data_IF_235813404038
#
_entry.id   IF_235813404038
#
_cell.length_a   1.000
_cell.length_b   1.000
_cell.length_c   1.000
_cell.angle_alpha   90.00
_cell.angle_beta   90.00
_cell.angle_gamma   90.00
#
_symmetry.space_group_name_H-M   'P 1'
#
loop_
_entity.id
_entity.type
_entity.pdbx_description
1 polymer ?
#
# COMPACT_ATOMS: atom_id res chain seq x y z
N UNK A 1 28.10 2.28 15.45
CA UNK A 1 27.35 1.28 14.62
C UNK A 1 27.21 0.31 14.75
N UNK A 2 27.22 -0.43 15.43
CA UNK A 2 27.70 -2.03 15.68
C UNK A 2 27.20 -2.71 14.50
N UNK A 3 27.69 -3.72 13.48
CA UNK A 3 27.53 -4.38 12.94
C UNK A 3 25.89 -5.14 12.70
N UNK A 4 25.87 -5.72 14.31
CA UNK A 4 25.07 -5.96 14.68
C UNK A 4 23.39 -5.13 14.34
N UNK A 5 23.73 -4.18 14.60
CA UNK A 5 22.44 -2.96 14.19
C UNK A 5 22.27 -2.92 12.98
N UNK A 6 22.97 -2.92 12.05
CA UNK A 6 22.63 -2.60 10.64
C UNK A 6 21.98 -4.27 10.21
N UNK A 7 22.19 -5.54 10.57
CA UNK A 7 22.12 -6.44 10.25
C UNK A 7 20.55 -6.24 10.81
N UNK A 8 20.17 -6.27 12.25
CA UNK A 8 18.65 -6.07 12.56
C UNK A 8 17.62 -5.08 11.70
N UNK A 9 18.34 -4.13 11.21
CA UNK A 9 17.70 -2.54 10.73
C UNK A 9 17.31 -3.54 9.85
N UNK A 10 17.91 -4.33 8.68
CA UNK A 10 17.76 -4.94 6.98
C UNK A 10 16.52 -6.06 7.48
N UNK A 11 16.87 -6.97 8.60
CA UNK A 11 16.19 -8.20 9.01
C UNK A 11 14.32 -7.34 9.28
N UNK A 12 14.47 -6.88 9.92
CA UNK A 12 13.13 -5.62 10.11
C UNK A 12 12.51 -5.25 9.26
N UNK A 13 13.44 -4.61 8.16
CA UNK A 13 13.00 -3.97 6.95
C UNK A 13 12.65 -5.29 6.24
N UNK A 14 12.82 -6.58 5.70
CA UNK A 14 12.60 -7.04 4.98
C UNK A 14 11.35 -7.90 5.79
N UNK A 15 11.11 -7.69 7.13
CA UNK A 15 9.67 -8.24 7.61
C UNK A 15 9.09 -7.45 7.05
N UNK A 16 8.86 -6.18 7.65
CA UNK A 16 8.05 -5.23 7.29
C UNK A 16 7.70 -5.31 5.49
N UNK A 17 8.63 -5.49 4.98
CA UNK A 17 8.31 -5.74 3.37
C UNK A 17 7.57 -7.30 3.37
N UNK A 18 7.33 -7.89 4.09
CA UNK A 18 6.76 -9.26 4.17
C UNK A 18 5.13 -8.83 3.88
N UNK A 19 4.88 -7.94 4.21
CA UNK A 19 3.14 -7.72 3.68
C UNK A 19 2.96 -6.51 2.74
N UNK A 20 2.11 -6.32 1.59
CA UNK A 20 1.90 -5.89 0.76
C UNK A 20 0.63 -5.43 0.76
N UNK A 21 -0.11 -4.63 1.01
CA UNK A 21 -1.27 -4.15 0.93
C UNK A 21 -1.67 -2.82 0.06
N UNK A 22 -3.03 -3.23 -0.79
CA UNK A 22 -3.52 -2.05 -1.80
C UNK A 22 -5.05 -2.13 -1.50
N UNK A 23 -5.32 -0.80 -1.76
CA UNK A 23 -7.29 -0.32 -1.30
C UNK A 23 -7.11 0.76 -1.84
N UNK A 24 -8.27 0.17 -3.32
CA UNK A 24 -8.77 0.85 -3.91
C UNK A 24 -10.52 1.37 -3.31
N UNK A 25 -10.19 2.96 -3.19
CA UNK A 25 -11.64 3.39 -2.29
C UNK A 25 -11.92 4.34 -3.53
N UNK A 26 -13.77 4.65 -2.91
CA UNK A 26 -14.47 5.99 -4.05
C UNK A 26 -15.44 6.26 -2.87
N UNK A 27 -15.79 7.66 -3.34
CA UNK A 27 -16.62 8.22 -2.82
C UNK A 27 -16.25 9.80 -3.02
N UNK A 28 -16.73 10.68 -1.80
CA UNK A 28 -16.74 11.66 -1.55
C UNK A 28 -16.65 12.04 -0.34
N UNK A 29 -14.77 13.37 -0.12
CA UNK A 29 -14.54 13.95 0.37
C UNK A 29 -14.23 15.39 0.52
N UNK A 30 -15.51 16.12 1.19
CA UNK A 30 -15.42 17.67 1.31
C UNK A 30 -14.76 18.34 2.16
N UNK A 31 -13.05 18.61 2.33
CA UNK A 31 -12.39 19.62 2.53
C UNK A 31 -12.30 20.54 2.29
N UNK A 32 -12.04 21.91 3.15
CA UNK A 32 -11.32 23.30 2.55
C UNK A 32 -9.78 23.10 2.60
N UNK A 33 -9.52 23.15 1.47
CA UNK A 33 -7.76 23.06 1.53
C UNK A 33 -7.51 24.43 1.38
N UNK A 34 -6.95 25.16 2.53
CA UNK A 34 -6.24 26.20 2.28
C UNK A 34 -5.15 26.60 1.52
N UNK A 35 -4.99 27.75 0.55
CA UNK A 35 -4.34 28.07 -0.70
C UNK A 35 -2.82 27.94 0.09
N UNK A 36 -1.93 27.01 -0.30
CA UNK A 36 -0.63 27.36 0.14
C UNK A 36 -0.16 25.68 0.88
N UNK A 37 -0.84 25.07 1.14
CA UNK A 37 -0.62 23.39 1.66
C UNK A 37 -0.51 22.52 0.95
N UNK A 38 0.08 21.84 1.41
CA UNK A 38 0.33 20.09 0.86
C UNK A 38 -1.05 19.35 1.10
N UNK A 39 -1.87 18.93 0.06
CA UNK A 39 -3.11 18.23 0.44
C UNK A 39 -2.18 16.92 1.82
N UNK A 40 -2.36 17.23 3.26
CA UNK A 40 -2.31 16.52 3.87
C UNK A 40 -3.14 14.80 4.22
N UNK A 41 -2.53 14.07 3.36
CA UNK A 41 -3.38 12.54 2.75
C UNK A 41 -3.94 11.99 4.28
N UNK A 42 -2.85 11.53 5.56
CA UNK A 42 -3.21 11.41 6.58
C UNK A 42 -4.09 12.12 7.46
N UNK A 43 -4.46 13.13 7.42
CA UNK A 43 -5.69 14.26 8.28
C UNK A 43 -6.83 13.64 7.59
N UNK A 44 -6.55 13.68 5.99
CA UNK A 44 -7.67 13.93 4.90
C UNK A 44 -8.57 12.62 5.41
N UNK A 45 -7.89 11.03 5.45
CA UNK A 45 -8.27 9.44 5.91
C UNK A 45 -8.70 9.32 7.04
N UNK A 46 -8.21 10.28 8.13
CA UNK A 46 -8.51 10.61 9.77
C UNK A 46 -10.28 10.90 9.74
N UNK A 47 -10.14 12.48 9.15
CA UNK A 47 -11.20 13.45 8.81
C UNK A 47 -13.01 12.28 8.12
N UNK A 48 -12.48 11.61 7.02
CA UNK A 48 -13.38 10.43 6.45
C UNK A 48 -13.66 10.03 7.74
N UNK A 49 -12.98 9.11 8.24
CA UNK A 49 -13.39 7.93 9.45
C UNK A 49 -13.91 8.87 10.91
N UNK A 50 -13.31 9.99 10.91
CA UNK A 50 -14.59 10.65 12.06
C UNK A 50 -15.63 11.04 11.40
N UNK A 51 -16.46 10.24 10.44
CA UNK A 51 -18.03 10.14 9.97
C UNK A 51 -18.35 11.77 8.65
N UNK A 52 -17.26 12.67 8.68
CA UNK A 52 -17.40 13.79 7.76
C UNK A 52 -17.58 13.68 6.31
N UNK A 53 -17.03 12.14 5.21
CA UNK A 53 -17.61 12.32 4.33
C UNK A 53 -17.76 10.45 4.24
N UNK A 54 -18.53 10.43 3.15
CA UNK A 54 -18.53 9.09 2.39
C UNK A 54 -17.29 7.96 1.42
N UNK A 55 -17.09 6.96 2.18
CA UNK A 55 -16.06 6.08 1.27
C UNK A 55 -16.29 4.60 1.23
N UNK A 56 -16.30 4.43 0.20
CA UNK A 56 -16.66 3.18 0.15
C UNK A 56 -15.38 2.22 -0.86
N UNK A 57 -15.11 0.95 -0.59
CA UNK A 57 -14.24 0.09 -0.77
C UNK A 57 -14.83 -0.30 -1.96
N UNK A 58 -13.77 -0.32 -2.99
CA UNK A 58 -14.13 -0.53 -4.37
C UNK A 58 -13.38 -2.40 -4.36
N UNK A 59 -11.74 -2.13 -3.80
CA UNK A 59 -11.42 -3.45 -3.94
C UNK A 59 -10.26 -3.12 -2.67
N UNK A 60 -9.99 -4.22 -2.78
CA UNK A 60 -8.18 -5.10 -1.99
C UNK A 60 -7.75 -5.82 -2.00
N UNK A 61 -6.57 -5.91 -1.99
CA UNK A 61 -5.74 -6.90 -1.86
C UNK A 61 -4.57 -7.02 -0.98
N UNK A 62 -4.54 -7.66 -0.32
CA UNK A 62 -3.13 -7.87 0.68
C UNK A 62 -2.68 -9.54 0.62
N UNK A 63 -1.50 -9.57 0.22
CA UNK A 63 -0.38 -10.10 -0.15
C UNK A 63 0.67 -10.38 1.06
N UNK A 64 0.64 -11.94 1.66
CA UNK A 64 2.00 -11.74 2.72
C UNK A 64 2.98 -12.31 2.14
N UNK A 65 4.33 -12.73 2.37
CA UNK A 65 5.47 -13.29 1.68
C UNK A 65 5.49 -14.43 1.63
N UNK A 66 4.85 -15.42 2.29
CA UNK A 66 4.17 -16.69 2.60
C UNK A 66 3.09 -17.43 1.03
N UNK A 67 3.04 -16.17 0.26
CA UNK A 67 2.39 -16.58 -0.71
C UNK A 67 0.73 -16.72 -0.16
N UNK A 68 0.31 -16.10 0.48
CA UNK A 68 -1.37 -15.85 1.08
C UNK A 68 -1.58 -14.59 0.47
N UNK A 69 -2.79 -14.80 -0.28
CA UNK A 69 -3.17 -13.71 -1.01
C UNK A 69 -4.99 -13.33 -0.11
N UNK A 70 -5.04 -12.24 0.15
CA UNK A 70 -6.52 -12.09 0.43
C UNK A 70 -7.25 -10.91 -0.41
N UNK A 71 -7.76 -11.27 -1.16
CA UNK A 71 -8.65 -10.41 -2.01
C UNK A 71 -10.22 -10.16 -1.70
N UNK A 72 -10.26 -9.11 -1.99
CA UNK A 72 -11.90 -8.28 -2.09
C UNK A 72 -12.34 -7.65 -2.85
N UNK A 73 -13.69 -7.60 -3.51
CA UNK A 73 -14.23 -7.10 -4.28
C UNK A 73 -15.48 -6.49 -4.03
N UNK A 74 -15.98 -5.05 -4.13
CA UNK A 74 -17.40 -4.85 -4.25
C UNK A 74 -18.30 -5.30 -4.93
N UNK A 75 -19.21 -6.01 -4.73
CA UNK A 75 -20.64 -6.29 -5.94
C UNK A 75 -20.63 -5.11 -6.71
N UNK A 76 -20.59 -3.82 -6.18
CA UNK A 76 -20.60 -2.91 -7.22
C UNK A 76 -19.55 -2.22 -8.29
N UNK A 77 -18.10 -3.13 -7.96
CA UNK A 77 -17.38 -2.80 -8.43
C UNK A 77 -17.03 -2.98 -9.85
N UNK A 78 -18.34 -4.10 -10.76
CA UNK A 78 -18.84 -3.94 -12.04
C UNK A 78 -18.62 -2.48 -12.10
N UNK A 79 -19.62 -1.85 -11.99
CA UNK A 79 -19.97 -1.13 -12.50
C UNK A 79 -18.93 0.79 -12.61
N UNK A 80 -17.44 0.03 -11.82
CA UNK A 80 -16.14 1.10 -11.94
C UNK A 80 -15.36 0.53 -12.39
N UNK A 81 -15.35 -0.12 -13.59
CA UNK A 81 -14.30 -0.58 -14.34
C UNK A 81 -12.87 -0.26 -14.52
N UNK A 82 -13.14 1.18 -14.26
CA UNK A 82 -11.50 1.81 -14.87
C UNK A 82 -11.34 1.82 -13.36
N UNK A 83 -11.61 1.60 -11.90
CA UNK A 83 -11.05 1.62 -10.59
C UNK A 83 -10.48 0.33 -10.63
N UNK A 84 -11.34 -0.93 -10.88
CA UNK A 84 -10.48 -1.92 -11.05
C UNK A 84 -9.20 -2.17 -11.80
N UNK A 85 -8.92 -1.34 -12.57
CA UNK A 85 -8.27 -1.76 -13.36
C UNK A 85 -7.05 -1.14 -12.81
N UNK A 86 -6.99 -0.20 -12.43
CA UNK A 86 -6.25 1.10 -11.62
C UNK A 86 -5.84 0.02 -10.18
N UNK A 87 -7.03 -1.04 -9.76
CA UNK A 87 -6.67 -1.44 -8.75
C UNK A 87 -5.45 -2.56 -9.04
N UNK A 88 -5.31 -2.79 -9.97
CA UNK A 88 -4.74 -4.23 -10.63
C UNK A 88 -3.25 -3.68 -11.27
N UNK A 89 -3.62 -2.27 -11.79
CA UNK A 89 -2.08 -1.61 -11.82
C UNK A 89 -1.50 -1.81 -10.75
N UNK A 90 -1.70 -0.87 -9.88
CA UNK A 90 -1.66 -0.64 -8.21
C UNK A 90 -0.88 -1.83 -7.28
N UNK A 91 -1.58 -3.12 -8.07
CA UNK A 91 -1.07 -4.11 -7.42
C UNK A 91 0.47 -4.32 -8.30
N UNK A 92 0.06 -4.22 -9.48
CA UNK A 92 1.41 -4.98 -10.22
C UNK A 92 2.27 -4.20 -9.81
N UNK A 93 2.37 -3.08 -9.77
CA UNK A 93 3.16 -1.55 -9.07
C UNK A 93 3.81 -2.50 -8.26
N UNK A 94 3.44 -2.54 -7.17
CA UNK A 94 3.85 -2.59 -5.45
C UNK A 94 3.97 -3.92 -5.69
N UNK A 95 3.83 -4.80 -6.34
CA UNK A 95 4.88 -5.88 -6.39
C UNK A 95 6.01 -5.98 -7.20
N UNK A 96 6.26 -5.17 -8.48
CA UNK A 96 7.61 -4.93 -8.74
C UNK A 96 8.52 -3.88 -7.80
N UNK A 97 7.75 -3.21 -7.23
CA UNK A 97 8.35 -2.25 -6.43
C UNK A 97 9.13 -2.96 -4.77
N UNK A 98 7.85 -3.73 -4.48
CA UNK A 98 8.64 -4.84 -3.59
C UNK A 98 9.67 -5.81 -3.97
N UNK A 99 9.69 -6.43 -5.20
CA UNK A 99 10.68 -7.30 -5.77
C UNK A 99 12.29 -6.09 -5.74
N UNK A 100 12.07 -5.24 -6.11
CA UNK A 100 13.40 -4.48 -6.66
C UNK A 100 13.68 -3.95 -4.79
N UNK A 101 12.94 -3.70 -4.17
CA UNK A 101 13.81 -3.97 -2.91
C UNK A 101 14.22 -4.94 -1.98
N UNK A 102 13.30 -5.74 -2.76
CA UNK A 102 14.15 -7.02 -1.40
C UNK A 102 15.19 -7.87 -2.82
N UNK A 103 15.50 -7.52 -3.95
CA UNK A 103 16.52 -7.70 -4.68
C UNK A 103 17.85 -6.46 -4.49
N UNK A 104 17.08 -5.30 -4.20
CA UNK A 104 18.68 -4.12 -3.48
C UNK A 104 19.14 -4.71 -1.75
N UNK A 105 18.23 -5.51 -1.48
CA UNK A 105 18.69 -5.68 0.25
C UNK A 105 19.58 -6.89 0.17
N UNK A 106 19.27 -8.44 -0.62
CA UNK A 106 19.66 -9.11 -1.07
C UNK A 106 21.09 -9.20 -1.94
N UNK A 107 21.25 -8.03 -2.80
CA UNK A 107 22.85 -7.50 -3.19
C UNK A 107 23.22 -6.74 -2.11
N UNK A 108 23.34 -5.99 -0.91
CA UNK A 108 23.46 -5.64 -0.11
C UNK A 108 24.10 -6.30 0.97
N UNK A 109 23.29 -7.68 1.46
CA UNK A 109 23.73 -8.23 2.29
C UNK A 109 24.64 -9.20 1.57
N UNK A 110 24.82 -9.44 0.13
CA UNK A 110 25.93 -10.72 -0.30
C UNK A 110 24.84 -12.07 -0.12
N UNK A 111 23.70 -12.11 0.02
CA UNK A 111 22.82 -13.14 -0.21
C UNK A 111 22.48 -13.29 -1.66
N UNK A 112 23.53 -13.44 -2.52
CA UNK A 112 23.17 -14.11 -3.77
C UNK A 112 23.73 -15.19 -3.69
N UNK A 113 23.17 -16.23 -4.10
CA UNK A 113 24.67 -17.26 -5.08
C UNK A 113 25.84 -16.88 -5.72
#
# INVERSE_FOLDING_TARGET
MEWSDILNSVKNGIEDLATLEVLTLTGDVTTSIIAGDKVAWAELLEKVQAGSGEIRLVAATKMMIDSDVIQFVAGTASDQPNLLRLHDAAVQTAQENRRAVIDFVRTVLGVIP
#
